data_IF_705324779768
#
_entry.id   IF_705324779768
#
_cell.length_a   1.000
_cell.length_b   1.000
_cell.length_c   1.000
_cell.angle_alpha   90.00
_cell.angle_beta   90.00
_cell.angle_gamma   90.00
#
_symmetry.space_group_name_H-M   'P 1'
#
loop_
_entity.id
_entity.type
_entity.pdbx_description
1 polymer ?
#
# COMPACT_ATOMS: atom_id res chain seq x y z
N UNK A 1 37.30 17.91 4.86
CA UNK A 1 36.25 17.86 5.05
C UNK A 1 35.16 18.65 3.24
N UNK A 2 35.51 16.95 2.68
CA UNK A 2 34.53 17.16 1.68
C UNK A 2 33.23 18.07 1.42
N UNK A 3 33.14 18.99 1.17
CA UNK A 3 31.72 19.00 0.67
C UNK A 3 30.52 18.25 0.96
N UNK A 4 30.37 17.13 0.67
CA UNK A 4 29.60 16.13 0.75
C UNK A 4 29.11 15.04 2.64
N UNK A 5 29.81 15.78 2.57
CA UNK A 5 29.70 14.62 4.17
C UNK A 5 27.62 15.18 4.87
N UNK A 6 28.00 16.27 4.35
CA UNK A 6 26.04 16.45 4.93
C UNK A 6 24.85 15.95 3.83
N UNK A 7 25.24 15.18 3.10
CA UNK A 7 24.17 14.71 2.23
C UNK A 7 24.53 12.72 2.25
N UNK A 8 25.12 12.25 3.48
CA UNK A 8 24.97 11.03 3.93
C UNK A 8 23.71 10.75 4.59
N UNK A 9 22.94 10.02 4.54
CA UNK A 9 21.85 10.04 5.24
C UNK A 9 22.22 9.46 6.19
N UNK A 10 20.77 9.60 7.23
CA UNK A 10 21.31 9.44 8.65
C UNK A 10 21.16 7.49 9.09
N UNK A 11 22.39 7.62 9.89
CA UNK A 11 23.06 6.28 10.16
C UNK A 11 21.56 5.50 11.02
N UNK A 12 21.43 4.01 9.97
CA UNK A 12 20.27 3.34 10.08
C UNK A 12 19.15 3.88 9.86
N UNK A 13 19.12 4.74 8.36
CA UNK A 13 17.94 4.93 7.71
C UNK A 13 17.31 4.44 7.08
N UNK A 14 16.60 4.37 6.25
CA UNK A 14 16.14 3.95 4.87
C UNK A 14 15.56 4.80 3.91
N UNK A 15 16.25 5.31 3.08
CA UNK A 15 15.98 6.23 2.14
C UNK A 15 15.11 5.84 1.00
N UNK A 16 13.71 6.25 1.18
CA UNK A 16 12.92 5.88 0.40
C UNK A 16 12.42 6.99 -0.77
N UNK A 17 12.10 6.29 -2.12
CA UNK A 17 11.72 7.13 -3.09
C UNK A 17 10.06 6.84 -3.42
N UNK A 18 9.21 7.92 -3.86
CA UNK A 18 8.24 7.74 -3.86
C UNK A 18 7.94 7.87 -5.60
N UNK A 19 7.42 7.34 -6.19
CA UNK A 19 7.41 7.74 -6.74
C UNK A 19 5.96 8.63 -7.96
N UNK A 20 5.25 9.34 -8.27
CA UNK A 20 4.63 9.88 -8.59
C UNK A 20 3.92 10.07 -9.85
N UNK A 21 4.21 8.04 -10.57
CA UNK A 21 3.80 7.97 -11.58
C UNK A 21 2.89 8.65 -12.43
N UNK A 22 2.84 8.86 -13.55
CA UNK A 22 1.68 9.35 -14.47
C UNK A 22 1.35 7.97 -14.73
N UNK A 23 -0.49 8.18 -15.05
CA UNK A 23 -1.09 7.18 -15.26
C UNK A 23 -0.81 7.13 -16.86
N UNK A 24 -1.12 5.45 -16.69
CA UNK A 24 -0.75 5.11 -18.00
C UNK A 24 -2.15 4.93 -18.57
N UNK A 25 -1.83 4.69 -20.20
CA UNK A 25 -3.35 4.42 -20.96
C UNK A 25 -2.89 3.15 -21.78
N UNK A 26 -3.54 2.13 -21.41
CA UNK A 26 -3.64 0.63 -21.92
C UNK A 26 -4.63 0.20 -22.75
N UNK A 27 -4.05 0.23 -23.80
CA UNK A 27 -5.08 -0.22 -24.98
C UNK A 27 -4.74 -1.88 -25.82
N UNK A 28 -3.76 -2.14 -25.90
CA UNK A 28 -3.12 -2.88 -26.49
C UNK A 28 -2.06 -3.82 -25.48
N UNK A 29 -2.02 -5.05 -25.61
CA UNK A 29 -0.43 -5.86 -24.44
C UNK A 29 0.51 -5.38 -25.17
N UNK A 30 1.24 -4.96 -25.74
CA UNK A 30 2.23 -3.97 -26.08
C UNK A 30 2.59 -2.75 -25.19
N UNK A 31 1.33 -2.48 -24.62
CA UNK A 31 1.53 -1.06 -23.98
C UNK A 31 1.77 -1.37 -22.49
N UNK A 32 1.58 -2.68 -22.04
CA UNK A 32 1.95 -3.32 -20.67
C UNK A 32 3.69 -3.09 -20.74
N UNK A 33 3.90 -3.38 -21.65
CA UNK A 33 5.63 -3.91 -21.87
C UNK A 33 5.74 -2.72 -21.82
N UNK A 34 5.48 -1.73 -22.89
CA UNK A 34 6.03 -0.18 -22.61
C UNK A 34 6.25 0.06 -21.49
N UNK A 35 5.18 0.05 -20.55
CA UNK A 35 5.04 1.01 -19.41
C UNK A 35 5.69 0.27 -18.45
N UNK A 36 5.99 -1.07 -18.06
CA UNK A 36 6.94 -1.89 -17.43
C UNK A 36 8.25 -1.15 -17.94
N UNK A 37 8.79 -1.11 -18.99
CA UNK A 37 9.98 -0.95 -19.44
C UNK A 37 10.51 1.23 -19.19
N UNK A 38 9.58 1.27 -18.92
CA UNK A 38 9.26 3.31 -18.83
C UNK A 38 9.63 3.57 -17.49
N UNK A 39 8.70 2.55 -16.60
CA UNK A 39 8.47 2.43 -15.06
C UNK A 39 10.16 1.85 -14.75
N UNK A 40 10.73 0.98 -15.01
CA UNK A 40 12.11 0.29 -15.30
C UNK A 40 13.28 1.45 -15.41
N UNK A 41 12.78 2.32 -16.41
CA UNK A 41 13.57 3.52 -16.63
C UNK A 41 13.96 4.61 -15.35
N UNK A 42 12.34 5.11 -14.76
CA UNK A 42 12.41 5.68 -13.40
C UNK A 42 13.09 5.28 -12.39
N UNK A 43 13.24 3.69 -11.91
CA UNK A 43 13.31 2.97 -11.09
C UNK A 43 15.16 3.07 -11.47
N UNK A 44 15.40 3.13 -12.28
CA UNK A 44 17.10 3.11 -12.45
C UNK A 44 17.74 4.81 -13.17
N UNK A 45 16.81 5.78 -13.48
CA UNK A 45 16.95 7.01 -13.09
C UNK A 45 17.16 7.89 -11.77
N UNK A 46 16.22 6.92 -10.68
CA UNK A 46 15.85 7.77 -9.64
C UNK A 46 17.08 7.15 -8.82
N UNK A 47 17.55 6.14 -9.00
CA UNK A 47 19.06 5.50 -7.99
C UNK A 47 19.78 6.43 -8.93
N UNK A 48 20.16 6.58 -9.78
CA UNK A 48 21.15 7.62 -10.41
C UNK A 48 21.69 8.47 -10.18
N UNK A 49 20.08 9.42 -9.99
CA UNK A 49 19.96 10.95 -9.72
C UNK A 49 20.00 10.94 -7.99
N UNK A 50 19.64 9.96 -6.79
CA UNK A 50 19.76 9.90 -5.51
C UNK A 50 20.56 8.72 -5.51
N UNK A 51 21.65 8.25 -5.03
CA UNK A 51 22.57 7.19 -5.37
C UNK A 51 21.79 6.68 -3.95
N UNK A 52 21.52 7.53 -2.63
CA UNK A 52 21.38 6.99 -1.30
C UNK A 52 19.79 6.36 -1.28
N UNK A 53 19.00 6.19 -2.38
CA UNK A 53 17.44 5.32 -2.23
C UNK A 53 17.85 4.29 -2.49
N UNK A 54 17.48 3.73 -0.98
CA UNK A 54 17.08 1.91 -0.47
C UNK A 54 16.08 1.54 -1.42
N UNK A 55 14.54 2.25 -1.71
CA UNK A 55 13.25 1.49 -1.97
C UNK A 55 12.70 2.40 -2.81
N UNK A 56 12.40 2.10 -3.87
CA UNK A 56 11.95 2.97 -4.93
C UNK A 56 10.50 2.51 -4.99
N UNK A 57 9.03 3.24 -4.95
CA UNK A 57 8.01 2.89 -4.75
C UNK A 57 7.23 3.42 -5.23
N UNK A 58 6.33 2.40 -6.28
CA UNK A 58 5.37 2.93 -7.64
C UNK A 58 4.13 2.73 -6.90
N UNK A 59 3.18 3.56 -7.46
CA UNK A 59 1.83 3.98 -6.88
C UNK A 59 0.89 2.50 -7.51
N UNK A 60 0.08 2.51 -6.79
CA UNK A 60 -0.88 1.33 -7.68
C UNK A 60 -1.40 1.68 -9.25
N UNK A 61 -1.82 0.31 -9.86
CA UNK A 61 -2.37 0.33 -11.13
C UNK A 61 -0.84 1.40 -12.24
N UNK A 62 0.35 1.31 -11.64
CA UNK A 62 1.30 1.62 -12.45
C UNK A 62 1.44 0.96 -14.06
N UNK A 63 1.34 0.01 -13.95
CA UNK A 63 1.44 -0.62 -15.37
C UNK A 63 0.20 -0.61 -15.91
N UNK A 64 -0.93 -1.18 -14.94
CA UNK A 64 -2.21 -1.55 -15.53
C UNK A 64 -3.31 0.19 -16.07
N UNK A 65 -2.74 0.86 -15.53
CA UNK A 65 -3.63 2.11 -15.58
C UNK A 65 -4.73 1.96 -14.13
N UNK A 66 -5.71 3.20 -14.65
CA UNK A 66 -7.10 3.22 -13.66
C UNK A 66 -7.68 3.33 -15.10
N UNK A 67 -8.35 2.12 -15.35
CA UNK A 67 -9.41 2.07 -16.62
C UNK A 67 -10.34 0.66 -15.85
N UNK A 68 -11.39 0.48 -15.18
CA UNK A 68 -12.41 -0.31 -15.43
C UNK A 68 -12.58 -1.24 -16.68
N UNK A 69 -12.46 -0.30 -17.82
CA UNK A 69 -13.13 -1.21 -18.96
C UNK A 69 -11.71 -2.49 -19.57
N UNK A 70 -10.53 -1.55 -19.36
CA UNK A 70 -9.15 -2.61 -19.42
C UNK A 70 -8.79 -3.70 -18.58
N UNK A 71 -9.96 -3.46 -17.22
CA UNK A 71 -9.43 -4.31 -16.25
C UNK A 71 -10.33 -5.70 -16.66
N UNK A 72 -11.53 -5.77 -17.16
CA UNK A 72 -12.03 -6.61 -17.45
C UNK A 72 -11.83 -8.00 -18.60
N UNK A 73 -10.44 -7.30 -19.74
CA UNK A 73 -9.77 -8.00 -20.69
C UNK A 73 -8.67 -8.43 -20.16
N UNK A 74 -8.68 -9.69 -20.16
CA UNK A 74 -7.46 -10.99 -19.76
C UNK A 74 -6.26 -10.68 -20.92
N UNK A 75 -6.24 -10.12 -21.60
CA UNK A 75 -5.19 -9.51 -22.35
C UNK A 75 -4.21 -8.68 -21.58
N UNK A 76 -4.92 -8.25 -21.06
CA UNK A 76 -4.09 -6.58 -20.69
C UNK A 76 -4.23 -7.03 -19.17
N UNK A 77 -3.97 -7.63 -18.77
CA UNK A 77 -3.69 -8.28 -17.26
C UNK A 77 -2.15 -8.80 -17.37
N UNK A 78 -1.33 -9.05 -16.05
CA UNK A 78 0.17 -9.30 -15.70
C UNK A 78 -0.31 -10.64 -14.95
N UNK A 79 0.56 -11.60 -15.32
CA UNK A 79 0.96 -12.34 -14.23
C UNK A 79 1.98 -12.13 -13.41
N UNK A 80 2.36 -12.54 -12.04
CA UNK A 80 2.69 -12.31 -10.89
C UNK A 80 4.08 -12.82 -11.41
N UNK A 81 4.82 -13.67 -12.14
CA UNK A 81 6.11 -14.15 -12.33
C UNK A 81 6.46 -13.78 -14.54
N UNK A 82 5.25 -12.92 -14.71
CA UNK A 82 5.12 -12.62 -16.03
C UNK A 82 6.39 -11.28 -16.77
N UNK A 83 6.26 -10.98 -17.87
CA UNK A 83 7.83 -10.61 -18.51
C UNK A 83 7.82 -8.82 -17.77
N UNK A 84 6.23 -8.14 -17.78
CA UNK A 84 6.85 -7.16 -16.97
C UNK A 84 7.57 -7.10 -15.61
N UNK A 85 6.89 -8.07 -14.92
CA UNK A 85 7.61 -8.10 -13.64
C UNK A 85 9.16 -8.68 -13.51
N UNK A 86 9.15 -8.87 -14.70
CA UNK A 86 10.87 -9.75 -15.07
C UNK A 86 11.76 -8.41 -15.46
N UNK A 87 10.76 -7.86 -16.04
CA UNK A 87 11.94 -6.31 -16.40
C UNK A 87 11.81 -5.57 -15.22
N UNK A 88 10.72 -5.51 -14.22
CA UNK A 88 11.07 -4.40 -13.15
C UNK A 88 12.26 -5.18 -12.32
N UNK A 89 12.01 -6.19 -11.83
CA UNK A 89 12.86 -6.98 -11.10
C UNK A 89 14.28 -7.24 -11.40
N UNK A 90 14.63 -6.63 -13.16
CA UNK A 90 15.46 -6.65 -13.79
C UNK A 90 16.16 -5.16 -13.46
N UNK A 91 15.78 -4.04 -13.24
CA UNK A 91 15.86 -3.22 -12.82
C UNK A 91 16.11 -2.77 -11.76
N UNK A 92 15.53 -3.55 -10.47
CA UNK A 92 15.95 -3.50 -9.53
C UNK A 92 17.28 -3.93 -9.21
N UNK A 93 17.93 -5.29 -9.78
CA UNK A 93 18.75 -5.90 -9.57
C UNK A 93 20.01 -4.82 -10.17
N UNK A 94 20.08 -4.45 -11.29
CA UNK A 94 20.43 -3.62 -12.47
C UNK A 94 21.17 -2.08 -11.93
N UNK A 95 20.04 -1.62 -10.93
CA UNK A 95 20.40 -0.55 -9.92
C UNK A 95 20.67 -0.71 -9.09
N UNK A 96 20.96 -1.80 -8.25
CA UNK A 96 20.97 -2.22 -7.04
C UNK A 96 20.72 -1.58 -5.85
N UNK A 97 18.96 -1.35 -5.83
CA UNK A 97 17.78 -1.02 -5.42
C UNK A 97 16.51 -1.44 -5.06
N UNK A 98 15.74 -1.47 -3.76
CA UNK A 98 14.61 -2.40 -3.84
C UNK A 98 13.48 -1.59 -4.72
N UNK A 99 12.23 -2.11 -4.85
CA UNK A 99 11.29 -1.79 -5.51
C UNK A 99 9.99 -2.16 -5.05
N UNK A 100 8.81 -2.07 -5.17
CA UNK A 100 7.64 -1.73 -4.67
C UNK A 100 6.78 -1.45 -5.75
N UNK A 101 5.97 -2.66 -6.60
CA UNK A 101 5.14 -1.99 -7.88
C UNK A 101 4.14 -2.84 -7.42
N UNK A 102 2.66 -2.70 -8.28
CA UNK A 102 1.23 -3.06 -8.05
C UNK A 102 0.91 -3.57 -9.51
N UNK A 103 -0.02 -4.37 -9.82
CA UNK A 103 -0.38 -5.05 -11.29
C UNK A 103 -1.62 -5.29 -10.71
N UNK A 104 -2.34 -5.71 -11.89
CA UNK A 104 -3.42 -5.66 -12.00
C UNK A 104 -3.16 -7.45 -12.25
N UNK A 105 -2.83 -8.85 -11.42
CA UNK A 105 -3.02 -10.02 -11.85
C UNK A 105 -4.22 -10.50 -12.44
N UNK A 106 -3.78 -11.71 -13.38
CA UNK A 106 -4.59 -12.46 -13.84
C UNK A 106 -5.21 -13.51 -12.99
N UNK A 107 -6.13 -13.41 -13.01
CA UNK A 107 -7.18 -14.79 -12.21
C UNK A 107 -7.50 -15.38 -13.15
N UNK A 108 -6.84 -16.89 -13.42
CA UNK A 108 -7.31 -17.90 -13.86
C UNK A 108 -9.00 -18.40 -13.46
N UNK A 109 -9.13 -17.59 -12.52
CA UNK A 109 -11.12 -18.66 -11.74
C UNK A 109 -11.79 -17.62 -11.91
N UNK A 110 -11.25 -16.38 -12.21
CA UNK A 110 -12.30 -15.19 -11.77
C UNK A 110 -12.34 -13.63 -12.28
N UNK A 111 -12.32 -13.19 -11.58
CA UNK A 111 -11.86 -11.55 -11.77
C UNK A 111 -10.94 -11.40 -10.50
N UNK A 112 -9.77 -10.55 -11.93
CA UNK A 112 -8.49 -10.41 -11.86
C UNK A 112 -8.61 -9.80 -9.82
N UNK A 113 -7.31 -9.87 -9.82
CA UNK A 113 -6.51 -9.45 -8.15
C UNK A 113 -5.94 -7.94 -8.83
N UNK A 114 -6.08 -7.53 -7.69
CA UNK A 114 -5.07 -5.95 -7.51
C UNK A 114 -4.05 -6.71 -6.06
N UNK A 115 -2.82 -6.57 -7.10
CA UNK A 115 -1.88 -7.16 -6.20
C UNK A 115 -0.48 -5.93 -6.18
N UNK A 116 0.57 -6.40 -4.78
CA UNK A 116 1.63 -5.72 -5.05
C UNK A 116 2.66 -6.28 -4.64
N UNK A 117 4.08 -6.32 -5.22
CA UNK A 117 4.99 -7.00 -4.65
C UNK A 117 6.44 -6.11 -4.66
N UNK A 118 6.82 -6.54 -3.32
CA UNK A 118 8.16 -6.08 -2.84
C UNK A 118 9.19 -6.49 -3.72
N UNK A 119 10.74 -6.43 -4.15
CA UNK A 119 11.59 -6.49 -5.00
C UNK A 119 12.50 -6.38 -4.13
N UNK A 120 13.84 -7.38 -4.12
CA UNK A 120 14.99 -6.87 -3.63
C UNK A 120 15.94 -6.29 -4.36
N UNK A 121 17.07 -5.66 -3.78
CA UNK A 121 18.23 -5.15 -4.76
C UNK A 121 18.79 -6.42 -5.71
N UNK A 122 18.57 -7.79 -5.31
CA UNK A 122 18.85 -9.32 -6.27
C UNK A 122 18.08 -9.30 -7.16
N UNK A 123 16.85 -8.79 -7.31
CA UNK A 123 15.68 -8.61 -8.40
C UNK A 123 14.63 -9.84 -7.60
N UNK A 124 14.71 -10.27 -6.67
CA UNK A 124 14.21 -11.63 -5.81
C UNK A 124 13.19 -10.68 -5.51
N UNK A 125 11.57 -11.24 -5.30
CA UNK A 125 10.68 -11.11 -4.83
C UNK A 125 10.72 -11.17 -3.67
N UNK A 126 10.11 -10.36 -2.47
CA UNK A 126 10.33 -10.20 -0.77
C UNK A 126 9.13 -10.55 -0.49
N UNK A 127 7.83 -9.79 -0.82
CA UNK A 127 6.77 -9.68 -0.43
C UNK A 127 5.92 -9.34 -1.54
N UNK A 128 4.59 -10.52 -1.36
CA UNK A 128 3.46 -10.32 -2.47
C UNK A 128 2.26 -10.29 -1.70
N UNK A 129 1.35 -9.24 -2.01
CA UNK A 129 0.07 -9.09 -1.51
C UNK A 129 -1.04 -8.92 -2.35
N UNK A 130 -2.30 -9.29 -2.14
CA UNK A 130 -3.65 -9.12 -2.94
C UNK A 130 -4.60 -8.36 -1.96
N UNK A 131 -4.58 -6.80 -2.85
CA UNK A 131 -5.61 -6.13 -1.88
C UNK A 131 -7.25 -6.53 -1.59
N UNK A 132 -6.75 -6.53 -0.13
CA UNK A 132 -7.96 -7.42 0.54
C UNK A 132 -9.68 -6.72 0.24
N UNK A 133 -9.43 -5.08 0.30
CA UNK A 133 -10.41 -4.33 0.20
C UNK A 133 -10.92 -3.75 -1.11
N UNK A 134 -11.10 -4.07 -2.17
CA UNK A 134 -11.60 -3.52 -3.18
C UNK A 134 -12.51 -2.38 -2.98
N UNK A 135 -12.33 -1.25 -3.58
CA UNK A 135 -13.45 -0.22 -3.31
C UNK A 135 -14.75 -0.58 -4.72
N UNK A 136 -15.51 -1.47 -3.76
CA UNK A 136 -16.51 -2.03 -4.14
C UNK A 136 -17.24 -0.48 -5.31
N UNK A 137 -17.77 0.31 -5.11
CA UNK A 137 -18.36 1.75 -6.36
C UNK A 137 -17.85 1.47 -7.70
N UNK A 138 -16.58 0.85 -7.73
CA UNK A 138 -15.49 0.72 -9.21
C UNK A 138 -15.00 -0.24 -9.07
N UNK A 139 -14.61 -1.26 -8.25
CA UNK A 139 -13.75 -2.23 -8.87
C UNK A 139 -14.38 -3.29 -8.68
N UNK A 140 -14.03 -4.22 -9.83
CA UNK A 140 -15.00 -5.67 -9.78
C UNK A 140 -14.10 -6.39 -9.32
N UNK A 141 -12.58 -6.27 -8.78
CA UNK A 141 -11.91 -8.01 -8.70
C UNK A 141 -12.48 -8.66 -7.42
N UNK A 142 -11.46 -9.50 -7.62
CA UNK A 142 -11.19 -10.73 -6.10
C UNK A 142 -10.96 -9.76 -5.31
N UNK A 143 -11.71 -9.74 -4.08
CA UNK A 143 -11.05 -9.56 -2.74
C UNK A 143 -9.41 -10.86 -2.43
N UNK A 144 -8.47 -10.18 -1.90
CA UNK A 144 -7.52 -10.86 -1.58
C UNK A 144 -7.67 -11.74 -0.54
N UNK A 145 -6.89 -12.70 -0.33
CA UNK A 145 -6.60 -14.09 0.16
C UNK A 145 -5.84 -14.39 1.34
N UNK A 146 -4.13 -13.53 1.15
CA UNK A 146 -3.48 -14.00 1.67
C UNK A 146 -3.24 -13.01 3.05
N UNK A 147 -4.24 -12.11 3.60
CA UNK A 147 -4.15 -11.25 5.07
C UNK A 147 -2.81 -10.41 4.46
N UNK A 148 -2.18 -9.68 5.36
CA UNK A 148 -1.13 -8.72 5.31
C UNK A 148 0.15 -9.27 5.61
N UNK A 149 1.08 -9.43 4.95
CA UNK A 149 2.40 -10.30 4.61
C UNK A 149 3.24 -9.15 5.23
N UNK A 150 4.56 -9.47 5.60
CA UNK A 150 5.69 -8.58 6.55
C UNK A 150 6.80 -9.34 5.72
N UNK A 151 7.60 -8.32 5.78
CA UNK A 151 8.74 -9.00 5.43
C UNK A 151 10.08 -8.05 5.62
N UNK A 152 11.63 -8.78 6.07
CA UNK A 152 12.47 -7.62 6.26
C UNK A 152 12.62 -6.80 4.83
N UNK A 153 13.05 -5.26 5.34
CA UNK A 153 13.99 -4.74 4.19
C UNK A 153 15.25 -4.43 4.91
N UNK A 154 15.52 -3.12 4.03
CA UNK A 154 16.54 -2.56 4.34
C UNK A 154 16.57 -1.48 5.39
N UNK A 155 18.22 -1.57 6.45
CA UNK A 155 18.25 -0.37 7.00
C UNK A 155 17.23 -1.08 8.46
N UNK A 156 17.22 -2.77 8.04
CA UNK A 156 16.22 -2.82 9.62
C UNK A 156 14.67 -2.81 9.32
N UNK A 157 14.02 -2.44 8.13
CA UNK A 157 12.73 -2.02 7.77
C UNK A 157 12.11 -3.46 8.33
N UNK A 158 10.99 -3.39 8.75
CA UNK A 158 10.19 -4.28 8.45
C UNK A 158 8.90 -3.80 7.78
N UNK A 159 8.83 -4.26 6.88
CA UNK A 159 8.10 -3.80 5.31
C UNK A 159 6.29 -4.28 5.21
N UNK A 160 5.61 -3.91 5.09
CA UNK A 160 4.03 -4.17 4.97
C UNK A 160 3.74 -3.30 3.72
N UNK A 161 2.68 -4.33 2.92
CA UNK A 161 2.00 -3.00 1.67
C UNK A 161 0.25 -3.16 2.23
N UNK A 162 -0.06 -2.19 2.04
CA UNK A 162 -1.31 -1.76 1.70
C UNK A 162 -1.57 -1.08 0.50
N UNK A 163 -3.12 -1.57 0.10
CA UNK A 163 -3.18 -1.07 -1.16
C UNK A 163 -4.48 -0.15 -1.31
N UNK A 164 -4.60 1.32 -1.37
CA UNK A 164 -5.33 2.56 -1.53
C UNK A 164 -6.33 2.55 -0.51
N UNK A 165 -7.66 1.35 -1.08
CA UNK A 165 -9.20 2.05 0.24
C UNK A 165 -8.59 0.71 1.12
N UNK A 166 -7.75 0.07 1.05
CA UNK A 166 -7.28 -0.74 2.60
C UNK A 166 -6.59 0.13 3.64
N UNK A 167 -6.37 1.06 3.00
CA UNK A 167 -5.68 2.53 4.06
C UNK A 167 -6.43 3.14 4.88
N UNK A 168 -7.85 2.75 4.05
CA UNK A 168 -9.16 3.54 4.73
C UNK A 168 -9.35 2.80 6.19
N UNK A 169 -9.40 2.18 6.06
CA UNK A 169 -9.47 1.11 7.03
C UNK A 169 -8.48 0.71 8.14
N UNK A 170 -8.66 1.38 9.57
CA UNK A 170 -7.82 0.92 10.56
C UNK A 170 -7.00 -0.04 11.00
N UNK A 171 -7.52 -1.15 10.94
CA UNK A 171 -7.86 -2.48 10.67
C UNK A 171 -6.24 -2.98 9.98
N UNK A 172 -5.78 -2.70 8.77
CA UNK A 172 -5.03 -3.13 7.88
C UNK A 172 -3.72 -2.43 8.80
N UNK A 173 -3.96 -0.81 9.19
CA UNK A 173 -2.55 -0.91 9.21
C UNK A 173 -2.56 -1.18 10.99
N UNK A 174 -2.94 -1.90 11.50
CA UNK A 174 -2.98 -2.49 12.39
C UNK A 174 -2.65 -3.45 12.71
N UNK A 175 -2.88 -4.36 11.68
CA UNK A 175 -2.71 -5.68 11.60
C UNK A 175 -1.12 -6.23 11.28
N UNK A 176 -0.71 -4.90 10.34
CA UNK A 176 0.38 -4.99 9.85
C UNK A 176 1.43 -4.58 10.85
N UNK A 177 1.10 -3.53 11.61
CA UNK A 177 1.90 -3.43 13.40
C UNK A 177 2.34 -3.99 14.33
N UNK A 178 1.06 -5.10 14.37
CA UNK A 178 0.86 -6.45 14.97
C UNK A 178 1.75 -7.12 14.65
N UNK A 179 1.90 -7.74 13.12
CA UNK A 179 2.69 -8.67 12.95
C UNK A 179 4.39 -8.02 12.84
N UNK A 180 4.67 -7.04 13.38
CA UNK A 180 5.78 -6.25 13.66
C UNK A 180 6.39 -5.49 12.58
N UNK A 181 5.62 -5.07 11.34
CA UNK A 181 6.22 -3.84 10.87
C UNK A 181 6.01 -2.48 11.38
N UNK A 182 7.41 -1.71 10.67
CA UNK A 182 7.77 -0.59 11.22
C UNK A 182 7.58 0.21 10.24
N UNK A 183 7.33 0.27 8.82
CA UNK A 183 7.10 0.64 7.77
C UNK A 183 5.73 0.12 7.00
N UNK A 184 5.04 1.14 6.53
CA UNK A 184 3.46 0.62 6.28
C UNK A 184 3.68 1.16 4.87
N UNK A 185 4.06 0.83 3.97
CA UNK A 185 3.64 0.76 2.37
C UNK A 185 2.61 1.04 1.95
N UNK A 186 1.76 2.58 1.19
CA UNK A 186 0.42 2.48 0.56
C UNK A 186 0.89 3.01 -0.48
N UNK A 187 0.64 1.81 -1.24
CA UNK A 187 0.23 2.53 -2.85
C UNK A 187 -1.41 2.37 -3.53
N UNK A 188 -1.72 3.56 -4.29
CA UNK A 188 -3.02 4.11 -4.52
C UNK A 188 -3.34 4.89 -5.99
N UNK A 189 -4.30 4.74 -6.36
CA UNK A 189 -4.66 5.42 -7.37
C UNK A 189 -5.86 6.35 -7.73
N UNK A 190 -5.70 7.19 -6.28
CA UNK A 190 -6.42 8.21 -5.81
C UNK A 190 -6.47 9.42 -6.79
N UNK A 191 -8.26 9.67 -6.79
CA UNK A 191 -8.30 10.80 -7.76
C UNK A 191 -9.46 12.02 -6.93
N UNK A 192 -9.06 13.24 -7.62
CA UNK A 192 -9.64 14.00 -6.68
C UNK A 192 -11.44 13.81 -6.52
N UNK A 193 -12.23 14.10 -5.60
CA UNK A 193 -11.39 15.21 -4.67
C UNK A 193 -11.05 14.27 -3.27
N UNK A 194 -10.12 13.23 -3.21
CA UNK A 194 -9.95 12.50 -2.00
C UNK A 194 -9.16 13.26 -1.08
N UNK A 195 -8.62 14.01 -1.59
CA UNK A 195 -7.35 14.29 -0.93
C UNK A 195 -7.28 14.17 0.69
N UNK A 196 -8.01 15.16 1.59
CA UNK A 196 -8.58 14.98 2.95
C UNK A 196 -8.82 13.53 3.50
N UNK A 197 -9.43 12.69 3.07
CA UNK A 197 -9.27 11.31 3.27
C UNK A 197 -7.55 11.07 3.37
N UNK A 198 -7.41 11.03 2.29
CA UNK A 198 -5.58 10.76 1.84
C UNK A 198 -4.80 11.34 2.90
N UNK A 199 -4.25 12.08 3.23
CA UNK A 199 -3.81 12.91 4.43
C UNK A 199 -4.39 12.58 5.76
N UNK A 200 -5.43 12.53 6.09
CA UNK A 200 -6.32 12.11 7.51
C UNK A 200 -5.41 10.66 7.90
N UNK A 201 -6.25 9.85 6.91
CA UNK A 201 -5.89 8.23 7.08
C UNK A 201 -4.54 7.69 7.13
N UNK A 202 -3.38 8.60 6.49
CA UNK A 202 -2.10 8.22 6.55
C UNK A 202 -1.23 9.24 8.08
N UNK A 203 -1.74 9.67 7.88
CA UNK A 203 -1.23 10.43 9.47
C UNK A 203 -2.24 9.22 10.69
N UNK A 204 -3.14 8.90 10.47
CA UNK A 204 -4.36 8.17 11.50
C UNK A 204 -3.39 6.55 11.82
N UNK A 205 -2.94 5.95 10.53
CA UNK A 205 -2.34 4.95 10.36
C UNK A 205 -0.79 4.95 11.42
N UNK A 206 -0.18 6.11 10.77
CA UNK A 206 1.37 6.37 11.04
C UNK A 206 0.98 6.01 12.72
N UNK A 207 0.41 7.41 13.14
CA UNK A 207 0.43 7.47 14.97
C UNK A 207 -0.19 6.77 15.40
N UNK A 208 -1.45 5.99 15.22
CA UNK A 208 -1.83 4.71 15.82
C UNK A 208 -1.22 3.56 16.42
N UNK A 209 -0.05 3.08 15.27
CA UNK A 209 0.32 1.88 15.28
C UNK A 209 1.75 2.72 15.51
N UNK A 210 2.61 3.45 15.70
CA UNK A 210 3.97 3.89 15.99
C UNK A 210 4.78 2.91 14.64
N UNK A 211 4.36 3.63 13.46
CA UNK A 211 4.78 2.45 12.21
C UNK A 211 5.32 4.11 11.68
N UNK A 212 6.33 3.79 10.69
CA UNK A 212 6.24 4.99 9.23
C UNK A 212 4.88 4.59 8.03
N UNK A 213 4.24 5.81 7.67
CA UNK A 213 3.43 5.27 6.98
C UNK A 213 4.23 6.19 5.01
N UNK A 214 4.46 5.49 3.97
CA UNK A 214 5.04 5.74 3.46
C UNK A 214 4.15 5.66 2.34
N UNK A 215 3.35 6.61 1.56
CA UNK A 215 2.10 6.31 0.69
C UNK A 215 2.62 7.06 -0.63
N UNK A 216 1.71 6.69 -1.67
CA UNK A 216 2.23 7.02 -3.05
C UNK A 216 1.01 6.84 -4.03
N UNK A 217 0.51 7.84 -4.90
CA UNK A 217 -0.67 7.78 -5.48
C UNK A 217 -0.40 7.81 -7.46
N UNK A 218 -0.86 7.30 -8.06
CA UNK A 218 -0.35 8.22 -9.41
C UNK A 218 -0.95 9.61 -9.33
N UNK A 219 -0.38 9.78 -10.87
CA UNK A 219 -0.39 11.28 -11.08
C UNK A 219 -0.97 11.76 -12.04
N UNK A 220 -1.45 12.87 -12.24
CA UNK A 220 -1.77 13.39 -13.45
C UNK A 220 -3.07 12.65 -14.29
N UNK A 221 -3.84 13.27 -15.77
CA UNK A 221 -4.42 12.81 -15.97
C UNK A 221 -4.62 11.29 -16.88
N UNK A 222 -5.53 10.42 -16.90
CA UNK A 222 -5.70 9.32 -17.85
C UNK A 222 -6.46 9.38 -18.93
N UNK A 223 -6.66 8.23 -19.90
CA UNK A 223 -6.75 8.44 -21.08
C UNK A 223 -8.15 9.12 -21.06
N UNK A 224 -8.92 9.32 -19.87
CA UNK A 224 -10.81 9.52 -19.56
C UNK A 224 -10.66 10.84 -18.91
N UNK A 225 -9.11 11.67 -19.13
CA UNK A 225 -9.39 13.13 -18.69
C UNK A 225 -9.73 13.15 -16.94
N UNK A 226 -9.85 12.00 -16.37
CA UNK A 226 -9.66 12.09 -14.87
C UNK A 226 -8.13 12.13 -14.14
N UNK A 227 -8.29 13.30 -13.65
CA UNK A 227 -7.25 13.03 -12.66
C UNK A 227 -6.74 12.83 -11.43
N UNK A 228 -5.58 11.87 -11.38
CA UNK A 228 -5.19 11.44 -10.08
C UNK A 228 -4.14 12.25 -9.71
N UNK A 229 -4.68 12.40 -8.25
CA UNK A 229 -3.86 13.25 -7.20
C UNK A 229 -2.10 13.94 -6.85
N UNK A 230 -1.52 12.06 -6.77
CA UNK A 230 -0.03 12.23 -6.88
C UNK A 230 -0.10 12.37 -5.59
N UNK A 231 0.41 13.91 -4.65
CA UNK A 231 0.67 14.26 -3.29
C UNK A 231 1.18 12.71 -2.52
N UNK A 232 2.41 11.86 -2.49
CA UNK A 232 3.23 10.93 -2.46
C UNK A 232 3.03 11.54 -0.93
N UNK A 233 3.45 10.91 0.47
CA UNK A 233 3.32 11.65 1.56
C UNK A 233 4.17 10.12 2.28
N UNK A 234 5.11 10.67 3.03
CA UNK A 234 5.46 10.01 4.31
C UNK A 234 5.60 10.75 5.95
N UNK A 235 4.63 9.92 6.86
CA UNK A 235 4.66 10.45 8.00
C UNK A 235 5.42 9.76 8.96
N UNK A 236 5.59 10.56 10.22
CA UNK A 236 6.32 9.87 11.29
C UNK A 236 5.60 8.72 12.01
N UNK A 237 6.35 8.68 12.71
CA UNK A 237 5.54 7.77 14.13
C UNK A 237 4.68 8.31 14.82
N UNK A 238 4.39 9.50 14.59
CA UNK A 238 3.77 10.58 15.57
C UNK A 238 2.73 10.92 14.88
N UNK A 239 2.32 10.54 13.47
CA UNK A 239 1.67 11.63 12.47
C UNK A 239 2.00 12.59 11.61
N UNK A 240 3.24 12.92 12.19
CA UNK A 240 3.89 14.29 11.30
C UNK A 240 3.79 13.84 10.39
N UNK A 241 3.39 14.67 9.65
CA UNK A 241 4.07 14.76 7.86
C UNK A 241 5.22 14.89 7.54
N UNK A 242 6.17 14.16 7.16
CA UNK A 242 7.82 14.44 6.80
C UNK A 242 7.89 15.09 5.77
N UNK A 243 7.31 14.72 4.20
CA UNK A 243 7.44 15.28 3.66
C UNK A 243 5.99 14.38 2.93
N UNK A 244 5.46 15.87 1.96
CA UNK A 244 4.04 15.60 0.91
C UNK A 244 4.58 16.34 -0.32
N UNK A 245 4.63 15.09 -1.21
CA UNK A 245 4.55 15.96 -2.55
C UNK A 245 3.26 16.91 -3.01
N UNK A 246 3.44 16.94 -4.73
CA UNK A 246 2.66 18.07 -5.24
C UNK A 246 1.98 16.94 -6.13
N UNK A 247 0.93 17.27 -7.10
CA UNK A 247 0.53 16.38 -7.93
C UNK A 247 0.82 16.25 -9.05
N UNK A 248 2.41 16.19 -9.23
CA UNK A 248 3.47 16.80 -10.33
C UNK A 248 3.57 15.44 -11.04
N UNK A 249 3.36 15.14 -12.16
CA UNK A 249 3.29 13.65 -12.69
C UNK A 249 5.15 13.08 -12.90
N UNK A 250 5.17 11.66 -12.67
CA UNK A 250 6.24 11.16 -12.62
C UNK A 250 7.77 11.92 -11.85
N UNK A 251 7.48 12.88 -10.72
CA UNK A 251 8.20 13.44 -9.67
C UNK A 251 8.81 12.35 -8.99
N UNK A 252 9.88 12.15 -8.33
CA UNK A 252 10.21 11.40 -7.04
C UNK A 252 10.63 12.46 -5.65
N UNK A 253 9.72 11.89 -4.67
CA UNK A 253 9.47 12.43 -3.92
C UNK A 253 10.12 11.61 -2.61
N UNK A 254 11.37 12.38 -1.65
CA UNK A 254 12.41 11.46 -1.21
C UNK A 254 12.26 11.83 0.49
N UNK A 255 12.41 10.54 1.23
CA UNK A 255 12.32 10.73 2.36
C UNK A 255 13.09 9.96 2.88
N UNK A 256 13.75 10.24 4.41
CA UNK A 256 14.30 9.67 5.43
C UNK A 256 13.48 8.65 6.50
N UNK A 257 13.47 7.72 6.69
CA UNK A 257 12.99 6.71 7.93
C UNK A 257 13.56 6.01 8.67
N UNK A 258 14.15 6.03 10.03
CA UNK A 258 14.74 5.51 11.03
C UNK A 258 13.88 3.97 11.73
N UNK A 259 14.21 3.26 10.90
CA UNK A 259 12.73 1.97 11.31
C UNK A 259 13.18 1.65 12.88
N UNK A 260 14.39 1.57 13.28
CA UNK A 260 14.84 1.45 14.43
C UNK A 260 13.83 2.59 15.36
N UNK A 261 13.39 4.02 15.26
CA UNK A 261 12.84 4.61 16.62
C UNK A 261 11.53 4.42 16.24
N UNK A 262 10.73 3.63 14.91
CA UNK A 262 9.61 2.80 15.55
C UNK A 262 9.56 1.47 16.92
N UNK A 263 10.45 1.00 16.39
CA UNK A 263 10.76 0.00 17.45
C UNK A 263 10.71 0.33 19.05
N UNK A 264 11.57 1.27 19.21
CA UNK A 264 12.22 1.65 20.21
C UNK A 264 10.90 2.89 20.76
N UNK A 265 9.88 3.49 20.55
CA UNK A 265 8.75 3.98 20.25
C UNK A 265 7.58 2.97 20.93
N UNK A 266 7.71 1.40 20.33
CA UNK A 266 6.58 0.87 20.54
C UNK A 266 7.08 0.70 22.38
N UNK A 267 8.22 -0.03 22.78
CA UNK A 267 8.79 -0.08 23.77
C UNK A 267 8.55 1.31 24.98
N UNK A 268 9.02 2.27 24.79
CA UNK A 268 9.14 3.36 25.91
C UNK A 268 7.72 4.56 25.31
N UNK A 269 7.51 4.76 24.22
CA UNK A 269 6.71 6.03 24.22
C UNK A 269 5.15 5.37 23.53
N UNK A 270 4.30 6.26 23.31
CA UNK A 270 2.40 6.28 23.05
C UNK A 270 2.08 5.20 23.92
N UNK A 271 2.15 5.28 25.29
CA UNK A 271 1.17 4.48 25.87
C UNK A 271 -0.13 4.36 25.41
N UNK A 272 -0.74 5.53 25.57
CA UNK A 272 -2.34 5.37 25.26
C UNK A 272 -2.91 4.75 24.00
N UNK A 273 -1.84 5.15 23.21
CA UNK A 273 -2.35 4.31 21.73
C UNK A 273 -1.56 3.21 21.07
N UNK A 274 -0.23 2.79 22.02
CA UNK A 274 0.66 2.08 21.29
C UNK A 274 -0.57 0.35 21.81
N UNK A 275 -0.56 -0.55 20.69
CA UNK A 275 -0.96 -1.66 20.53
C UNK A 275 -0.15 -2.83 22.10
N UNK A 276 1.25 -2.23 21.66
CA UNK A 276 1.64 -3.44 22.22
C UNK A 276 1.96 -3.08 24.16
N UNK A 277 1.61 -1.56 24.58
CA UNK A 277 1.16 -1.11 25.81
C UNK A 277 -0.08 -2.00 26.36
N UNK A 278 -0.82 -2.94 26.09
CA UNK A 278 -2.00 -3.45 26.54
C UNK A 278 -3.11 -3.43 27.87
N UNK A 279 -1.62 -3.65 28.95
CA UNK A 279 -1.84 -3.04 30.00
C UNK A 279 -2.46 -2.08 30.45
N UNK A 280 -2.79 -1.06 29.64
CA UNK A 280 -3.44 0.53 29.31
C UNK A 280 -4.98 0.22 28.69
N UNK A 281 -4.90 -0.59 28.37
CA UNK A 281 -6.26 -0.79 27.64
C UNK A 281 -6.96 -1.44 28.86
N UNK A 282 -8.34 -0.98 29.76
CA UNK A 282 -9.11 -1.83 30.72
C UNK A 282 -9.18 -3.25 30.52
N UNK A 283 -9.83 -3.44 28.68
CA UNK A 283 -10.16 -4.62 28.66
C UNK A 283 -8.73 -5.97 28.47
N UNK A 284 -7.40 -6.45 28.71
CA UNK A 284 -6.90 -6.49 28.52
C UNK A 284 -6.27 -7.17 29.90
N UNK A 285 -6.89 -6.48 31.24
CA UNK A 285 -7.06 -7.22 32.50
C UNK A 285 -8.12 -8.28 32.23
N UNK A 286 -8.81 -8.49 31.83
CA UNK A 286 -10.16 -9.36 32.30
C UNK A 286 -9.90 -10.84 32.05
N UNK A 287 -10.24 -11.52 32.79
CA UNK A 287 -10.06 -13.16 32.67
C UNK A 287 -10.43 -13.26 31.33
N UNK A 288 -10.10 -14.22 30.58
CA UNK A 288 -10.41 -14.62 29.56
C UNK A 288 -9.69 -13.57 27.92
N UNK A 289 -9.37 -12.35 28.34
CA UNK A 289 -8.50 -11.39 27.36
C UNK A 289 -9.14 -11.56 26.21
N UNK A 290 -8.92 -11.70 24.87
CA UNK A 290 -10.09 -11.32 24.03
C UNK A 290 -11.10 -11.66 23.82
N UNK A 291 -11.80 -13.09 24.21
CA UNK A 291 -12.62 -13.42 24.62
C UNK A 291 -14.23 -12.37 25.09
N UNK A 292 -13.63 -11.35 26.19
CA UNK A 292 -14.05 -10.35 27.11
C UNK A 292 -14.16 -9.13 26.43
N UNK A 293 -13.57 -8.86 25.71
CA UNK A 293 -13.60 -7.54 24.93
C UNK A 293 -14.31 -6.66 24.56
N UNK A 294 -14.42 -5.89 25.79
CA UNK A 294 -15.75 -4.73 25.79
C UNK A 294 -16.21 -4.12 24.45
N UNK A 295 -15.73 -4.05 23.46
CA UNK A 295 -16.03 -3.81 22.00
C UNK A 295 -17.24 -5.00 21.49
N UNK A 296 -18.53 -4.66 21.38
CA UNK A 296 -19.45 -5.61 21.14
C UNK A 296 -19.05 -5.92 19.52
N UNK A 297 -18.59 -4.13 18.45
CA UNK A 297 -18.10 -4.64 17.18
C UNK A 297 -17.07 -5.72 16.85
N UNK A 298 -15.99 -6.17 17.55
CA UNK A 298 -15.38 -7.12 17.65
C UNK A 298 -15.45 -8.37 18.14
N UNK A 299 -16.31 -8.37 18.81
CA UNK A 299 -17.14 -9.89 19.38
C UNK A 299 -18.46 -10.14 18.38
N UNK A 300 -19.35 -9.59 17.60
CA UNK A 300 -20.00 -9.74 16.42
C UNK A 300 -18.89 -10.33 15.36
N UNK A 301 -17.83 -9.05 14.89
CA UNK A 301 -17.02 -9.67 13.96
C UNK A 301 -16.15 -11.55 14.47
N UNK A 302 -15.94 -11.84 15.44
CA UNK A 302 -15.32 -12.84 15.91
C UNK A 302 -16.67 -13.70 15.71
N UNK A 303 -17.69 -13.97 16.09
CA UNK A 303 -19.30 -14.56 16.31
C UNK A 303 -19.82 -14.58 14.96
N UNK A 304 -19.07 -14.39 13.81
CA UNK A 304 -19.75 -13.65 12.93
C UNK A 304 -21.62 -13.84 12.87
N UNK A 305 -21.68 -12.64 14.18
CA UNK A 305 -22.85 -11.55 13.63
C UNK A 305 -22.91 -10.39 13.53
N UNK A 306 -21.70 -9.85 13.28
CA UNK A 306 -21.90 -8.79 12.86
C UNK A 306 -22.72 -8.17 11.57
N UNK A 307 -23.51 -7.07 12.79
CA UNK A 307 -24.50 -6.43 11.53
C UNK A 307 -24.34 -5.27 11.66
N UNK A 308 -24.73 -4.15 10.69
CA UNK A 308 -24.50 -2.85 10.51
C UNK A 308 -25.46 -2.36 11.28
N UNK A 309 -25.72 -0.92 12.08
CA UNK A 309 -26.71 -0.84 13.04
C UNK A 309 -28.05 0.12 12.40
N UNK A 310 -27.93 0.12 10.92
CA UNK A 310 -28.71 0.73 10.12
C UNK A 310 -29.07 -0.60 8.91
N UNK A 311 -30.05 -0.35 8.15
CA UNK A 311 -30.53 -0.60 6.62
C UNK A 311 -29.82 0.09 5.95
N UNK A 312 -28.30 0.70 5.72
CA UNK A 312 -27.58 1.04 4.71
C UNK A 312 -27.59 -0.13 3.56
N UNK A 313 -27.85 0.30 2.17
CA UNK A 313 -27.69 -0.47 1.33
C UNK A 313 -26.23 -0.83 0.76
N UNK A 314 -25.99 -1.62 1.87
CA UNK A 314 -24.29 -2.00 1.94
C UNK A 314 -24.52 -3.15 0.35
N UNK A 315 -24.22 -2.63 -0.40
CA UNK A 315 -24.04 -3.37 -1.50
C UNK A 315 -23.32 -4.13 -1.97
N UNK A 316 -22.85 -5.64 -2.10
CA UNK A 316 -22.09 -6.44 -2.29
C UNK A 316 -21.78 -6.23 -3.96
N UNK A 317 -21.03 -6.21 -4.13
CA UNK A 317 -20.28 -6.58 -5.54
C UNK A 317 -20.02 -7.85 -5.87
N UNK A 318 -21.41 -8.52 -6.63
CA UNK A 318 -21.30 -9.85 -6.66
C UNK A 318 -20.05 -10.23 -7.61
N UNK A 319 -19.16 -9.94 -7.75
CA UNK A 319 -17.81 -10.13 -8.39
C UNK A 319 -17.95 -9.67 -10.06
N UNK A 320 -19.20 -9.82 -10.56
CA UNK A 320 -19.58 -9.65 -11.82
C UNK A 320 -19.51 -8.35 -12.91
N UNK A 321 -18.96 -7.41 -11.57
CA UNK A 321 -18.75 -5.53 -12.07
C UNK A 321 -20.10 -5.35 -12.21
N UNK A 322 -21.26 -6.12 -12.28
CA UNK A 322 -22.79 -5.28 -12.71
C UNK A 322 -23.53 -4.64 -11.52
N UNK A 323 -23.13 -3.86 -11.06
CA UNK A 323 -23.75 -3.17 -10.03
C UNK A 323 -24.08 -2.91 -8.22
N UNK A 324 -24.99 -2.87 -7.86
CA UNK A 324 -25.00 -3.28 -6.39
C UNK A 324 -26.02 -4.07 -6.37
N UNK A 325 -25.91 -4.71 -5.44
CA UNK A 325 -26.97 -5.89 -5.74
C UNK A 325 -27.72 -6.29 -3.96
N UNK A 326 -28.22 -6.71 -3.39
CA UNK A 326 -29.01 -6.60 -2.26
C UNK A 326 -27.54 -7.10 -1.65
N UNK A 327 -28.06 -7.02 0.33
CA UNK A 327 -27.17 -7.25 0.96
C UNK A 327 -26.66 -8.86 1.01
N UNK A 328 -25.96 -9.16 1.01
CA UNK A 328 -25.36 -10.66 1.08
C UNK A 328 -25.76 -11.07 2.51
N UNK A 329 -26.51 -11.99 2.64
CA UNK A 329 -26.65 -12.65 4.26
C UNK A 329 -24.87 -13.42 4.51
N UNK A 330 -24.05 -13.34 5.35
CA UNK A 330 -23.19 -13.71 5.48
C UNK A 330 -24.10 -15.03 6.51
N UNK A 331 -23.59 -16.35 5.76
CA UNK A 331 -23.57 -17.60 6.06
C UNK A 331 -23.06 -17.89 6.83
N UNK A 332 -22.74 -18.27 8.17
CA UNK A 332 -21.92 -18.72 9.27
C UNK A 332 -21.20 -19.82 8.39
N UNK A 333 -20.47 -19.83 8.59
CA UNK A 333 -19.66 -21.49 8.60
C UNK A 333 -19.46 -22.54 9.56
#
# INVERSE_FOLDING_TARGET
MTGLDGLNPTPGALVLGLVQAQVPTIREPGDLKATAERLAGIVRGAKKGMPTIDLVVMPEYSINGLDPQTWLDNTLLCDRDGPEMAVLAGACREAGVWGCFSIMERNPGGAPWNSGIIIDDTGRERLYYRKMHPWVPAEPWAPGDLGIPVCDGPSGAKLALIICHDGMLPEMAREAAYKGANVILRTAGYTYPIRQAWQITNQANAFQNLAYTASVALAGPDGNNIWSQGEAMVCDIDGTVLVQGDGTPDRVVTAEVVPARADQARLTWGVENNIYQLGHRGYSAVEGGARDCPYTFMQDLVNGTYRVPWESGVHHVDGTGAGWGPPVEVRAR
#
